data_IF_579233436090
#
_entry.id   IF_579233436090
#
_cell.length_a   1.000
_cell.length_b   1.000
_cell.length_c   1.000
_cell.angle_alpha   90.00
_cell.angle_beta   90.00
_cell.angle_gamma   90.00
#
_symmetry.space_group_name_H-M   'P 1'
#
loop_
_entity.id
_entity.type
_entity.pdbx_description
1 polymer ?
2 non-polymer ?
3 non-polymer ?
4 water ?
#
# COMPACT_ATOMS: atom_id res chain seq x y z
N UNK A 4 0.66 -6.67 -30.72
CA UNK A 4 1.37 -6.17 -29.50
C UNK A 4 0.79 -6.85 -28.24
N UNK A 5 1.52 -7.79 -27.60
CA UNK A 5 0.94 -8.62 -26.54
C UNK A 5 0.69 -7.80 -25.27
N UNK A 6 -0.29 -8.22 -24.48
CA UNK A 6 -0.55 -7.56 -23.17
C UNK A 6 0.42 -8.06 -22.13
N UNK A 7 0.89 -7.18 -21.24
CA UNK A 7 1.89 -7.59 -20.26
C UNK A 7 1.32 -8.50 -19.18
N UNK A 8 2.20 -9.37 -18.67
CA UNK A 8 1.94 -10.29 -17.53
C UNK A 8 2.47 -9.66 -16.25
N UNK A 9 3.40 -8.71 -16.37
CA UNK A 9 4.08 -8.06 -15.23
C UNK A 9 4.52 -6.65 -15.64
N UNK A 10 4.42 -5.70 -14.71
CA UNK A 10 4.85 -4.30 -14.90
C UNK A 10 5.78 -3.96 -13.76
N UNK A 11 6.54 -2.91 -13.95
CA UNK A 11 7.30 -2.36 -12.81
C UNK A 11 6.71 -1.01 -12.44
N UNK A 12 6.71 -0.81 -11.11
CA UNK A 12 6.09 0.39 -10.49
C UNK A 12 7.17 1.04 -9.64
N UNK A 13 7.40 2.33 -9.82
CA UNK A 13 8.22 3.18 -8.95
C UNK A 13 7.31 3.89 -7.95
N UNK A 14 7.68 3.82 -6.69
CA UNK A 14 7.03 4.56 -5.60
C UNK A 14 8.09 5.50 -5.06
N UNK A 15 7.77 6.79 -4.98
CA UNK A 15 8.62 7.75 -4.30
C UNK A 15 7.87 8.44 -3.17
N UNK A 16 8.53 8.66 -2.05
CA UNK A 16 7.98 9.52 -0.99
C UNK A 16 9.05 10.54 -0.61
N UNK A 17 8.65 11.79 -0.54
CA UNK A 17 9.58 12.87 -0.14
C UNK A 17 8.84 13.95 0.62
N UNK A 18 9.26 14.20 1.84
CA UNK A 18 8.80 15.38 2.59
C UNK A 18 9.80 16.48 2.20
N UNK A 19 9.33 17.48 1.49
CA UNK A 19 10.16 18.51 0.83
C UNK A 19 10.47 19.62 1.82
N UNK A 20 9.92 19.62 3.04
CA UNK A 20 10.27 20.65 4.03
C UNK A 20 9.95 22.07 3.55
N UNK A 21 8.92 22.20 2.73
CA UNK A 21 8.39 23.51 2.27
C UNK A 21 9.49 24.28 1.51
N UNK A 22 10.42 23.57 0.86
CA UNK A 22 11.48 24.20 0.05
C UNK A 22 11.39 23.69 -1.36
N UNK A 23 11.69 24.53 -2.36
CA UNK A 23 11.77 24.02 -3.71
C UNK A 23 12.88 23.00 -3.86
N UNK A 24 12.69 22.07 -4.80
CA UNK A 24 13.71 21.05 -5.01
C UNK A 24 14.95 21.62 -5.68
N UNK A 25 16.06 20.87 -5.66
CA UNK A 25 17.23 21.30 -6.40
C UNK A 25 17.02 21.05 -7.90
N UNK A 26 17.96 21.50 -8.74
CA UNK A 26 17.73 21.45 -10.20
C UNK A 26 17.75 19.99 -10.72
N UNK A 27 18.44 19.12 -10.04
CA UNK A 27 18.50 17.71 -10.50
C UNK A 27 18.02 16.77 -9.40
N UNK A 28 16.99 15.97 -9.72
CA UNK A 28 16.45 14.96 -8.76
C UNK A 28 16.43 13.59 -9.42
N UNK A 29 17.14 13.39 -10.53
CA UNK A 29 17.12 12.10 -11.25
C UNK A 29 17.54 10.89 -10.40
N UNK A 30 18.43 11.07 -9.42
CA UNK A 30 18.89 9.96 -8.54
C UNK A 30 17.70 9.28 -7.87
N UNK A 31 16.67 10.06 -7.56
CA UNK A 31 15.45 9.52 -6.92
C UNK A 31 14.79 8.49 -7.82
N UNK A 32 14.56 8.86 -9.07
CA UNK A 32 13.80 8.02 -10.02
C UNK A 32 14.66 6.86 -10.52
N UNK A 33 15.97 6.99 -10.39
CA UNK A 33 16.93 5.89 -10.71
C UNK A 33 17.21 4.97 -9.52
N UNK A 34 16.61 5.19 -8.34
CA UNK A 34 16.82 4.30 -7.18
C UNK A 34 18.32 4.24 -6.87
N UNK A 35 18.98 5.39 -6.81
CA UNK A 35 20.42 5.51 -6.49
C UNK A 35 20.59 6.15 -5.11
N UNK A 36 21.53 5.64 -4.33
CA UNK A 36 21.89 6.25 -3.05
C UNK A 36 22.23 5.16 -2.10
N UNK A 37 21.56 5.15 -0.95
CA UNK A 37 21.74 4.14 0.11
C UNK A 37 20.63 3.10 0.05
N UNK A 38 20.89 1.91 0.60
CA UNK A 38 19.89 0.88 0.76
C UNK A 38 19.99 -0.12 -0.35
N UNK A 39 18.84 -0.65 -0.75
CA UNK A 39 18.71 -1.64 -1.86
C UNK A 39 18.48 -0.84 -3.14
N UNK A 40 19.55 -0.66 -3.92
CA UNK A 40 19.58 0.26 -5.06
C UNK A 40 19.44 -0.53 -6.36
N UNK A 41 19.09 0.19 -7.39
CA UNK A 41 18.83 -0.39 -8.71
C UNK A 41 20.15 -0.45 -9.51
N UNK A 42 20.32 -1.52 -10.27
CA UNK A 42 21.55 -1.76 -11.06
C UNK A 42 21.69 -0.69 -12.15
N UNK A 43 22.91 -0.20 -12.34
CA UNK A 43 23.21 0.85 -13.37
C UNK A 43 22.76 0.39 -14.76
N UNK A 44 22.81 -0.89 -15.03
CA UNK A 44 22.45 -1.40 -16.36
C UNK A 44 20.96 -1.19 -16.68
N UNK A 45 20.13 -0.85 -15.68
CA UNK A 45 18.69 -0.57 -15.86
C UNK A 45 18.39 0.89 -16.00
N UNK A 46 19.37 1.79 -15.99
CA UNK A 46 19.05 3.23 -15.88
C UNK A 46 18.20 3.75 -17.03
N UNK A 47 18.34 3.19 -18.22
CA UNK A 47 17.58 3.74 -19.36
C UNK A 47 16.24 3.06 -19.51
N UNK A 48 15.95 2.07 -18.71
CA UNK A 48 14.72 1.26 -18.80
C UNK A 48 13.65 1.97 -18.00
N UNK A 49 12.57 2.46 -18.62
CA UNK A 49 11.54 3.17 -17.87
C UNK A 49 10.74 2.16 -17.06
N UNK A 50 10.34 2.55 -15.86
CA UNK A 50 9.26 1.88 -15.18
C UNK A 50 7.98 2.12 -15.96
N UNK A 51 7.03 1.23 -15.76
CA UNK A 51 5.72 1.34 -16.42
C UNK A 51 4.90 2.48 -15.81
N UNK A 52 4.93 2.59 -14.49
CA UNK A 52 4.13 3.56 -13.69
C UNK A 52 5.06 4.17 -12.66
N UNK A 53 5.02 5.49 -12.50
CA UNK A 53 5.73 6.22 -11.44
C UNK A 53 4.70 6.91 -10.56
N UNK A 54 4.74 6.67 -9.27
CA UNK A 54 3.81 7.24 -8.28
C UNK A 54 4.65 8.03 -7.33
N UNK A 55 4.38 9.33 -7.25
CA UNK A 55 5.26 10.29 -6.51
C UNK A 55 4.46 10.95 -5.40
N UNK A 56 4.75 10.61 -4.14
CA UNK A 56 4.07 11.20 -2.98
C UNK A 56 4.99 12.26 -2.40
N UNK A 57 4.46 13.44 -2.19
CA UNK A 57 5.19 14.51 -1.46
C UNK A 57 4.37 14.94 -0.25
N UNK A 58 5.13 15.45 0.70
CA UNK A 58 4.57 16.09 1.91
C UNK A 58 5.32 17.41 2.07
N UNK A 59 4.66 18.38 2.69
CA UNK A 59 5.27 19.72 2.85
C UNK A 59 5.74 20.21 1.48
N UNK A 60 4.92 19.99 0.45
CA UNK A 60 5.24 20.34 -0.94
C UNK A 60 4.82 21.79 -1.17
N UNK A 61 5.79 22.69 -1.47
CA UNK A 61 5.48 24.13 -1.63
C UNK A 61 5.10 24.50 -3.06
N UNK A 62 5.15 23.57 -3.98
CA UNK A 62 5.01 23.85 -5.42
C UNK A 62 3.56 23.79 -5.82
N UNK A 63 3.20 24.46 -6.90
CA UNK A 63 1.88 24.22 -7.50
C UNK A 63 1.91 22.85 -8.20
N UNK A 64 0.74 22.30 -8.49
CA UNK A 64 0.66 21.08 -9.29
C UNK A 64 1.42 21.27 -10.59
N UNK A 65 1.22 22.40 -11.26
CA UNK A 65 1.87 22.66 -12.55
C UNK A 65 3.39 22.66 -12.38
N UNK A 66 3.89 23.34 -11.40
CA UNK A 66 5.35 23.44 -11.17
C UNK A 66 5.95 22.05 -10.94
N UNK A 67 5.28 21.23 -10.16
CA UNK A 67 5.84 19.90 -9.85
C UNK A 67 5.71 18.97 -11.05
N UNK A 68 4.57 18.97 -11.74
CA UNK A 68 4.43 18.15 -12.95
C UNK A 68 5.52 18.47 -13.97
N UNK A 69 5.81 19.76 -14.17
CA UNK A 69 6.91 20.24 -15.04
C UNK A 69 8.18 19.49 -14.67
N UNK A 70 8.58 19.60 -13.40
CA UNK A 70 9.84 19.02 -12.90
C UNK A 70 9.83 17.51 -13.09
N UNK A 71 8.75 16.84 -12.72
CA UNK A 71 8.73 15.38 -12.78
C UNK A 71 8.82 14.94 -14.23
N UNK A 72 7.97 15.45 -15.09
CA UNK A 72 7.97 14.97 -16.48
C UNK A 72 9.30 15.21 -17.17
N UNK A 73 9.89 16.39 -16.97
CA UNK A 73 11.20 16.74 -17.57
C UNK A 73 12.30 15.83 -17.00
N UNK A 74 12.24 15.47 -15.71
CA UNK A 74 13.22 14.56 -15.06
C UNK A 74 13.12 13.17 -15.70
N UNK A 75 11.91 12.64 -15.89
CA UNK A 75 11.75 11.30 -16.47
C UNK A 75 12.14 11.35 -17.94
N UNK A 76 11.82 12.42 -18.64
CA UNK A 76 12.17 12.48 -20.08
C UNK A 76 13.69 12.50 -20.21
N UNK A 77 14.41 13.22 -19.36
CA UNK A 77 15.89 13.24 -19.37
C UNK A 77 16.43 11.84 -19.15
N UNK A 78 15.88 11.09 -18.21
CA UNK A 78 16.37 9.74 -17.84
C UNK A 78 16.11 8.77 -18.99
N UNK A 79 14.91 8.80 -19.57
CA UNK A 79 14.37 7.66 -20.34
C UNK A 79 14.14 8.01 -21.81
N UNK A 80 14.16 9.29 -22.13
CA UNK A 80 13.74 9.80 -23.46
C UNK A 80 12.29 9.45 -23.77
N UNK A 81 11.46 9.16 -22.75
CA UNK A 81 9.99 8.95 -22.89
C UNK A 81 9.27 10.12 -22.27
N UNK A 82 8.25 10.61 -22.96
CA UNK A 82 7.34 11.64 -22.43
C UNK A 82 6.18 10.92 -21.76
N UNK A 83 6.15 10.97 -20.43
CA UNK A 83 5.15 10.23 -19.67
C UNK A 83 3.81 10.97 -19.72
N UNK A 84 2.75 10.21 -19.62
CA UNK A 84 1.38 10.74 -19.56
C UNK A 84 0.98 10.89 -18.09
N UNK A 85 0.25 11.94 -17.79
CA UNK A 85 -0.28 12.13 -16.43
C UNK A 85 -1.55 11.34 -16.26
N UNK A 86 -1.56 10.35 -15.37
CA UNK A 86 -2.74 9.54 -15.05
C UNK A 86 -3.62 10.31 -14.07
N UNK A 87 -3.02 10.87 -13.03
CA UNK A 87 -3.78 11.54 -11.98
C UNK A 87 -2.84 12.38 -11.13
N UNK A 88 -3.40 13.43 -10.55
CA UNK A 88 -2.70 14.26 -9.56
C UNK A 88 -3.74 14.73 -8.56
N UNK A 89 -3.45 14.65 -7.29
CA UNK A 89 -4.38 15.07 -6.23
C UNK A 89 -3.57 15.64 -5.08
N UNK A 90 -4.02 16.78 -4.58
CA UNK A 90 -3.34 17.50 -3.50
C UNK A 90 -4.33 17.81 -2.38
N UNK A 91 -3.95 17.56 -1.15
CA UNK A 91 -4.67 18.02 0.07
C UNK A 91 -3.66 18.87 0.81
N UNK A 92 -3.93 20.14 0.96
CA UNK A 92 -3.00 21.06 1.64
C UNK A 92 -1.64 20.95 0.94
N UNK A 93 -0.61 20.48 1.62
CA UNK A 93 0.74 20.34 1.02
C UNK A 93 1.10 18.85 0.87
N UNK A 94 0.11 17.97 0.82
CA UNK A 94 0.29 16.52 0.63
C UNK A 94 -0.18 16.20 -0.78
N UNK A 95 0.65 15.59 -1.61
CA UNK A 95 0.34 15.42 -3.04
C UNK A 95 0.72 14.04 -3.53
N UNK A 96 -0.06 13.57 -4.46
CA UNK A 96 0.27 12.35 -5.20
C UNK A 96 0.18 12.63 -6.70
N UNK A 97 1.16 12.16 -7.46
CA UNK A 97 1.21 12.23 -8.93
C UNK A 97 1.39 10.81 -9.45
N UNK A 98 0.60 10.41 -10.42
CA UNK A 98 0.77 9.13 -11.12
C UNK A 98 1.05 9.43 -12.59
N UNK A 99 2.19 8.92 -13.05
CA UNK A 99 2.63 9.05 -14.44
C UNK A 99 2.79 7.65 -15.02
N UNK A 100 2.47 7.50 -16.29
CA UNK A 100 2.59 6.19 -16.97
C UNK A 100 3.15 6.32 -18.36
N UNK A 101 3.81 5.27 -18.83
CA UNK A 101 4.26 5.16 -20.24
C UNK A 101 3.10 5.51 -21.16
N UNK A 102 3.34 6.20 -22.30
CA UNK A 102 2.26 6.45 -23.23
C UNK A 102 1.57 5.18 -23.77
N UNK A 103 2.29 4.09 -23.89
CA UNK A 103 1.71 2.82 -24.44
C UNK A 103 0.65 2.29 -23.50
N UNK A 104 0.59 2.78 -22.23
CA UNK A 104 -0.36 2.25 -21.24
C UNK A 104 -1.65 3.04 -21.21
N UNK A 105 -1.74 4.10 -21.99
CA UNK A 105 -2.89 5.01 -21.89
C UNK A 105 -4.24 4.27 -22.04
N UNK A 106 -4.31 3.31 -22.98
CA UNK A 106 -5.56 2.56 -23.28
C UNK A 106 -5.57 1.22 -22.52
N UNK A 107 -4.71 1.08 -21.51
CA UNK A 107 -4.77 -0.05 -20.55
C UNK A 107 -5.27 0.44 -19.20
N UNK A 108 -5.28 1.74 -18.99
CA UNK A 108 -5.63 2.36 -17.70
C UNK A 108 -7.02 2.94 -17.78
N UNK A 109 -7.84 2.66 -16.80
CA UNK A 109 -9.22 3.16 -16.73
C UNK A 109 -9.66 3.26 -15.29
N UNK A 110 -10.86 3.75 -15.07
CA UNK A 110 -11.49 3.81 -13.73
C UNK A 110 -10.57 4.52 -12.78
N UNK A 111 -10.11 5.69 -13.15
CA UNK A 111 -9.16 6.46 -12.32
C UNK A 111 -9.98 7.15 -11.25
N UNK A 112 -9.61 6.93 -9.98
CA UNK A 112 -10.25 7.57 -8.80
C UNK A 112 -9.19 8.32 -7.99
N UNK A 113 -9.61 9.41 -7.35
CA UNK A 113 -8.76 10.17 -6.42
C UNK A 113 -9.59 10.48 -5.20
N UNK A 114 -8.93 10.60 -4.06
CA UNK A 114 -9.64 11.01 -2.83
C UNK A 114 -8.61 11.47 -1.81
N UNK A 115 -9.10 12.05 -0.75
CA UNK A 115 -8.26 12.49 0.38
C UNK A 115 -9.02 12.26 1.68
N UNK A 116 -8.28 12.17 2.75
CA UNK A 116 -8.82 12.12 4.11
C UNK A 116 -8.04 13.11 4.91
N UNK A 117 -8.74 13.93 5.67
CA UNK A 117 -8.16 14.85 6.65
C UNK A 117 -8.19 14.18 8.01
N UNK A 118 -7.04 14.07 8.69
CA UNK A 118 -7.05 13.40 10.03
C UNK A 118 -7.20 14.40 11.18
N UNK A 119 -7.60 13.91 12.37
CA UNK A 119 -7.64 14.74 13.60
C UNK A 119 -8.93 15.54 13.70
N UNK A 120 -9.09 16.30 14.80
CA UNK A 120 -10.33 17.09 15.11
C UNK A 120 -9.87 18.42 15.73
N UNK A 121 -10.43 19.54 15.25
CA UNK A 121 -10.24 20.91 15.80
C UNK A 121 -8.75 21.29 15.74
N UNK A 122 -8.08 21.46 16.89
CA UNK A 122 -6.59 21.49 17.06
C UNK A 122 -5.90 20.71 15.95
N UNK A 123 -6.11 19.39 15.93
CA UNK A 123 -5.32 18.36 15.20
C UNK A 123 -5.87 18.15 13.78
N UNK A 124 -6.96 18.83 13.39
CA UNK A 124 -7.41 18.91 11.97
C UNK A 124 -6.79 20.17 11.34
N UNK A 125 -6.06 20.02 10.24
CA UNK A 125 -5.65 21.20 9.46
C UNK A 125 -4.37 21.02 8.69
N UNK A 126 -3.50 20.04 9.02
CA UNK A 126 -2.49 19.78 7.98
C UNK A 126 -2.08 18.33 7.68
N UNK A 127 -2.52 17.36 8.50
CA UNK A 127 -2.17 15.93 8.33
C UNK A 127 -3.32 15.20 7.62
N UNK A 128 -2.99 14.12 6.92
CA UNK A 128 -3.98 13.27 6.28
C UNK A 128 -3.37 12.53 5.16
N UNK A 129 -4.17 12.20 4.15
CA UNK A 129 -3.70 11.34 3.06
C UNK A 129 -4.37 11.72 1.77
N UNK A 130 -3.70 11.46 0.67
CA UNK A 130 -4.28 11.50 -0.68
C UNK A 130 -4.11 10.12 -1.29
N UNK A 131 -4.95 9.78 -2.23
CA UNK A 131 -4.81 8.49 -2.91
C UNK A 131 -5.31 8.48 -4.31
N UNK A 132 -4.86 7.50 -5.07
CA UNK A 132 -5.27 7.28 -6.44
C UNK A 132 -5.52 5.79 -6.60
N UNK A 133 -6.52 5.41 -7.36
CA UNK A 133 -6.69 4.03 -7.87
C UNK A 133 -7.05 4.02 -9.35
N UNK A 134 -6.78 2.90 -9.97
CA UNK A 134 -7.21 2.70 -11.38
C UNK A 134 -7.07 1.23 -11.65
N UNK A 135 -7.66 0.84 -12.76
CA UNK A 135 -7.46 -0.48 -13.35
C UNK A 135 -6.33 -0.38 -14.37
N UNK A 136 -5.46 -1.36 -14.34
CA UNK A 136 -4.48 -1.60 -15.40
C UNK A 136 -4.86 -2.96 -16.01
N UNK A 137 -5.46 -2.91 -17.19
CA UNK A 137 -6.11 -4.12 -17.78
C UNK A 137 -6.96 -4.78 -16.68
N UNK A 138 -6.73 -6.06 -16.38
CA UNK A 138 -7.57 -6.81 -15.43
C UNK A 138 -7.20 -6.59 -13.97
N UNK A 139 -6.21 -5.76 -13.66
CA UNK A 139 -5.62 -5.66 -12.31
C UNK A 139 -5.99 -4.32 -11.72
N UNK A 140 -6.41 -4.31 -10.47
CA UNK A 140 -6.73 -3.05 -9.75
C UNK A 140 -5.51 -2.65 -8.92
N UNK A 141 -5.17 -1.37 -8.98
CA UNK A 141 -3.99 -0.78 -8.32
C UNK A 141 -4.48 0.37 -7.45
N UNK A 142 -4.03 0.43 -6.21
CA UNK A 142 -4.31 1.55 -5.30
C UNK A 142 -3.04 2.09 -4.72
N UNK A 143 -3.01 3.41 -4.45
CA UNK A 143 -1.82 4.11 -3.98
C UNK A 143 -2.26 5.12 -2.96
N UNK A 144 -1.62 5.13 -1.80
CA UNK A 144 -1.94 6.06 -0.70
C UNK A 144 -0.67 6.76 -0.29
N UNK A 145 -0.67 8.08 -0.27
CA UNK A 145 0.38 8.92 0.29
C UNK A 145 -0.16 9.59 1.54
N UNK A 146 0.38 9.27 2.68
CA UNK A 146 -0.08 9.84 3.95
C UNK A 146 1.03 10.59 4.65
N UNK A 147 0.66 11.70 5.27
CA UNK A 147 1.50 12.48 6.19
C UNK A 147 0.86 12.36 7.56
N UNK A 148 1.39 11.48 8.40
CA UNK A 148 0.78 11.19 9.72
C UNK A 148 1.31 12.17 10.79
N UNK A 149 0.66 12.14 11.94
CA UNK A 149 0.99 13.00 13.07
C UNK A 149 2.46 12.86 13.42
N UNK A 150 3.12 14.00 13.69
CA UNK A 150 4.54 14.05 14.09
C UNK A 150 4.74 13.84 15.59
N UNK A 151 5.99 13.64 15.96
CA UNK A 151 6.39 13.64 17.37
C UNK A 151 6.62 12.27 17.88
N UNK A 152 7.74 12.07 18.57
CA UNK A 152 8.11 10.75 19.08
C UNK A 152 7.06 10.16 20.04
N UNK A 153 6.32 11.03 20.73
CA UNK A 153 5.39 10.64 21.82
C UNK A 153 4.04 10.19 21.24
N UNK A 154 3.84 10.35 19.92
CA UNK A 154 2.48 10.26 19.32
C UNK A 154 2.29 9.04 18.44
N UNK A 155 2.91 7.93 18.76
CA UNK A 155 2.71 6.73 17.90
C UNK A 155 1.24 6.28 17.88
N UNK A 156 0.53 6.39 19.01
CA UNK A 156 -0.88 5.97 19.03
C UNK A 156 -1.71 6.84 18.09
N UNK A 157 -1.45 8.16 18.08
CA UNK A 157 -2.14 9.08 17.14
C UNK A 157 -1.87 8.64 15.70
N UNK A 158 -0.63 8.30 15.39
CA UNK A 158 -0.32 7.85 14.03
C UNK A 158 -1.14 6.60 13.72
N UNK A 159 -1.24 5.68 14.67
CA UNK A 159 -2.03 4.45 14.43
C UNK A 159 -3.52 4.78 14.18
N UNK A 160 -4.03 5.76 14.92
CA UNK A 160 -5.40 6.25 14.75
C UNK A 160 -5.54 6.91 13.37
N UNK A 161 -4.55 7.71 12.98
CA UNK A 161 -4.59 8.35 11.65
C UNK A 161 -4.67 7.28 10.56
N UNK A 162 -3.84 6.23 10.68
CA UNK A 162 -3.89 5.08 9.75
C UNK A 162 -5.31 4.52 9.64
N UNK A 163 -5.95 4.26 10.78
CA UNK A 163 -7.29 3.62 10.74
C UNK A 163 -8.29 4.59 10.10
N UNK A 164 -8.23 5.87 10.45
CA UNK A 164 -9.14 6.84 9.77
C UNK A 164 -8.93 6.87 8.25
N UNK A 165 -7.69 6.86 7.80
CA UNK A 165 -7.40 6.88 6.35
C UNK A 165 -7.97 5.62 5.70
N UNK A 166 -7.69 4.49 6.34
CA UNK A 166 -8.08 3.13 5.91
C UNK A 166 -9.60 3.06 5.74
N UNK A 167 -10.34 3.66 6.69
CA UNK A 167 -11.82 3.61 6.71
C UNK A 167 -12.43 4.54 5.69
N UNK A 168 -11.86 5.73 5.53
CA UNK A 168 -12.62 6.85 4.91
C UNK A 168 -12.12 7.17 3.53
N UNK A 169 -10.96 6.66 3.11
CA UNK A 169 -10.49 6.98 1.77
C UNK A 169 -11.33 6.18 0.77
N UNK A 170 -11.99 6.85 -0.15
CA UNK A 170 -12.98 6.26 -1.07
C UNK A 170 -12.36 6.05 -2.43
N UNK A 171 -11.66 4.95 -2.60
CA UNK A 171 -10.99 4.59 -3.85
C UNK A 171 -11.53 3.26 -4.31
N UNK A 172 -11.30 2.91 -5.56
CA UNK A 172 -11.65 1.62 -6.15
C UNK A 172 -13.13 1.47 -6.34
N UNK A 173 -13.58 0.24 -6.49
CA UNK A 173 -14.94 -0.08 -7.00
C UNK A 173 -15.94 0.12 -5.87
N UNK A 174 -16.80 1.14 -5.95
CA UNK A 174 -17.81 1.47 -4.90
C UNK A 174 -18.79 0.31 -4.69
N UNK A 175 -18.92 -0.58 -5.73
CA UNK A 175 -19.80 -1.76 -5.54
C UNK A 175 -19.25 -2.70 -4.48
N UNK A 176 -17.96 -2.56 -4.13
CA UNK A 176 -17.35 -3.42 -3.07
C UNK A 176 -17.66 -2.81 -1.72
N UNK A 177 -18.95 -2.63 -1.41
CA UNK A 177 -19.37 -1.74 -0.31
C UNK A 177 -18.91 -2.23 1.06
N UNK A 178 -18.79 -3.54 1.39
CA UNK A 178 -18.32 -3.95 2.70
C UNK A 178 -16.81 -3.78 2.90
N UNK A 179 -16.07 -3.47 1.85
CA UNK A 179 -14.60 -3.55 1.83
C UNK A 179 -13.98 -2.16 1.87
N UNK A 180 -13.00 -2.00 2.73
CA UNK A 180 -12.15 -0.79 2.74
C UNK A 180 -11.01 -0.95 1.73
N UNK A 181 -10.18 0.10 1.64
CA UNK A 181 -9.09 0.06 0.64
C UNK A 181 -8.14 -1.10 0.87
N UNK A 182 -8.09 -1.69 2.06
CA UNK A 182 -7.14 -2.81 2.30
C UNK A 182 -7.62 -4.11 1.67
N UNK A 183 -8.80 -4.12 1.04
CA UNK A 183 -9.30 -5.27 0.28
C UNK A 183 -9.69 -4.92 -1.15
N UNK A 184 -9.65 -3.67 -1.58
CA UNK A 184 -10.24 -3.36 -2.90
C UNK A 184 -9.30 -3.60 -4.08
N UNK A 185 -7.99 -3.78 -3.83
CA UNK A 185 -6.99 -3.74 -4.91
C UNK A 185 -6.17 -5.02 -4.96
N UNK A 186 -5.87 -5.45 -6.16
CA UNK A 186 -4.90 -6.53 -6.38
C UNK A 186 -3.60 -6.17 -5.66
N UNK A 187 -3.16 -4.93 -5.85
CA UNK A 187 -1.93 -4.39 -5.25
C UNK A 187 -2.25 -3.03 -4.65
N UNK A 188 -1.97 -2.86 -3.37
CA UNK A 188 -2.13 -1.58 -2.66
C UNK A 188 -0.75 -1.15 -2.14
N UNK A 189 -0.32 0.06 -2.49
CA UNK A 189 0.96 0.64 -2.00
C UNK A 189 0.60 1.78 -1.07
N UNK A 190 1.14 1.81 0.13
CA UNK A 190 0.88 2.86 1.11
C UNK A 190 2.23 3.40 1.56
N UNK A 191 2.43 4.68 1.37
CA UNK A 191 3.75 5.31 1.58
C UNK A 191 3.51 6.69 2.14
N UNK A 192 4.59 7.34 2.52
CA UNK A 192 4.49 8.72 2.95
C UNK A 192 5.47 9.04 4.07
N UNK A 193 5.29 10.23 4.64
CA UNK A 193 5.92 10.58 5.91
C UNK A 193 5.02 10.05 7.02
N UNK A 194 5.21 8.78 7.30
CA UNK A 194 4.42 8.09 8.32
C UNK A 194 4.86 8.54 9.72
N UNK A 195 6.05 9.12 9.89
CA UNK A 195 6.42 9.88 11.10
C UNK A 195 6.65 9.01 12.32
N UNK A 196 6.79 7.70 12.14
CA UNK A 196 7.23 6.85 13.26
C UNK A 196 8.74 7.05 13.50
N UNK A 197 9.10 7.01 14.77
CA UNK A 197 10.44 7.39 15.22
C UNK A 197 11.20 6.20 15.80
N UNK A 198 12.50 6.41 15.97
CA UNK A 198 13.38 5.49 16.73
C UNK A 198 13.22 5.88 18.20
N UNK A 199 12.60 5.00 18.98
CA UNK A 199 12.21 5.30 20.39
C UNK A 199 13.35 4.88 21.32
N UNK A 200 14.36 5.74 21.45
CA UNK A 200 15.51 5.59 22.34
C UNK A 200 15.55 6.87 23.16
N UNK A 201 16.20 6.84 24.35
CA UNK A 201 16.30 8.04 25.16
C UNK A 201 17.03 9.15 24.42
N UNK A 202 16.60 10.41 24.64
CA UNK A 202 17.10 11.59 23.89
C UNK A 202 18.59 11.82 24.15
N UNK A 203 19.10 11.38 25.30
CA UNK A 203 20.54 11.50 25.67
C UNK A 203 21.38 10.37 25.01
N UNK A 204 20.74 9.48 24.25
CA UNK A 204 21.45 8.56 23.33
C UNK A 204 21.61 9.15 21.91
N UNK A 205 21.29 10.42 21.68
CA UNK A 205 21.35 11.03 20.33
C UNK A 205 22.70 10.81 19.69
N UNK A 206 23.81 11.12 20.40
CA UNK A 206 25.13 11.05 19.75
C UNK A 206 25.47 9.60 19.50
N UNK A 207 25.07 8.71 20.39
CA UNK A 207 25.30 7.26 20.21
C UNK A 207 24.58 6.83 18.92
N UNK A 208 23.36 7.27 18.75
CA UNK A 208 22.59 6.90 17.52
C UNK A 208 23.29 7.38 16.26
N UNK A 209 23.76 8.62 16.27
CA UNK A 209 24.52 9.20 15.15
C UNK A 209 25.74 8.36 14.84
N UNK A 210 26.49 7.93 15.85
CA UNK A 210 27.73 7.15 15.62
C UNK A 210 27.36 5.77 15.05
N UNK A 211 26.23 5.18 15.47
CA UNK A 211 25.76 3.91 14.86
C UNK A 211 25.47 4.12 13.36
N UNK A 212 24.79 5.24 13.04
CA UNK A 212 24.46 5.56 11.64
C UNK A 212 25.73 5.72 10.80
N UNK A 213 26.73 6.40 11.34
CA UNK A 213 28.00 6.61 10.63
C UNK A 213 28.72 5.28 10.35
N UNK A 214 28.52 4.29 11.20
CA UNK A 214 29.06 2.93 11.06
C UNK A 214 28.18 2.03 10.20
N UNK A 215 27.03 2.54 9.72
CA UNK A 215 26.05 1.74 8.97
C UNK A 215 25.62 0.52 9.76
N UNK A 216 25.43 0.70 11.06
CA UNK A 216 25.01 -0.35 12.00
C UNK A 216 23.61 0.03 12.41
N UNK A 217 22.63 -0.47 11.67
CA UNK A 217 21.23 -0.05 11.91
C UNK A 217 20.46 -1.02 12.80
N UNK A 218 20.96 -2.19 13.17
CA UNK A 218 20.13 -3.22 13.82
C UNK A 218 19.58 -2.76 15.17
N UNK A 219 20.40 -2.13 16.01
CA UNK A 219 19.96 -1.71 17.36
C UNK A 219 19.09 -0.46 17.21
N UNK A 220 19.07 0.17 16.03
CA UNK A 220 18.15 1.31 15.85
C UNK A 220 16.79 0.76 15.36
N UNK A 221 16.80 -0.11 14.31
CA UNK A 221 15.56 -0.69 13.75
C UNK A 221 14.78 -1.47 14.83
N UNK A 222 15.46 -2.05 15.84
CA UNK A 222 14.76 -2.79 16.90
C UNK A 222 13.94 -1.82 17.76
N UNK A 223 14.18 -0.51 17.65
CA UNK A 223 13.38 0.51 18.39
C UNK A 223 12.54 1.37 17.43
N UNK A 224 12.50 1.03 16.15
CA UNK A 224 11.66 1.79 15.22
C UNK A 224 10.20 1.52 15.54
N UNK A 225 9.44 2.58 15.76
CA UNK A 225 8.07 2.43 16.23
C UNK A 225 7.20 1.79 15.20
N UNK A 226 7.44 1.99 13.91
CA UNK A 226 6.57 1.36 12.92
C UNK A 226 6.77 -0.17 12.95
N UNK A 227 7.99 -0.64 12.97
CA UNK A 227 8.28 -2.09 13.06
C UNK A 227 7.67 -2.65 14.37
N UNK A 228 7.84 -1.97 15.51
CA UNK A 228 7.38 -2.53 16.80
C UNK A 228 5.87 -2.49 16.83
N UNK A 229 5.23 -1.42 16.39
CA UNK A 229 3.76 -1.36 16.37
C UNK A 229 3.21 -2.40 15.42
N UNK A 230 3.85 -2.60 14.28
CA UNK A 230 3.43 -3.63 13.29
C UNK A 230 3.58 -5.03 13.92
N UNK A 231 4.64 -5.28 14.67
CA UNK A 231 4.89 -6.62 15.25
C UNK A 231 3.87 -6.90 16.36
N UNK A 232 3.34 -5.84 17.00
CA UNK A 232 2.27 -5.98 18.03
C UNK A 232 0.87 -5.88 17.42
N UNK A 233 0.76 -5.81 16.09
CA UNK A 233 -0.51 -5.82 15.35
C UNK A 233 -1.33 -4.60 15.75
N UNK A 234 -0.67 -3.46 15.95
CA UNK A 234 -1.37 -2.18 16.30
C UNK A 234 -1.64 -1.35 15.06
N UNK A 235 -1.00 -1.65 13.93
CA UNK A 235 -1.07 -0.83 12.70
C UNK A 235 -0.58 -1.66 11.53
N UNK A 236 -1.04 -1.35 10.33
CA UNK A 236 -0.60 -1.93 9.07
C UNK A 236 -0.63 -3.45 9.11
N UNK A 237 -1.65 -4.01 9.76
CA UNK A 237 -1.82 -5.47 9.77
C UNK A 237 -1.95 -5.96 8.33
N UNK A 238 -1.19 -7.00 8.03
CA UNK A 238 -1.20 -7.71 6.73
C UNK A 238 -0.57 -6.92 5.62
N UNK A 239 0.20 -5.88 5.95
CA UNK A 239 1.08 -5.20 4.96
C UNK A 239 2.50 -5.71 5.13
N UNK A 240 3.30 -5.51 4.09
CA UNK A 240 4.74 -5.90 4.09
C UNK A 240 5.60 -4.66 3.84
N UNK A 241 6.82 -4.69 4.36
CA UNK A 241 7.83 -3.66 4.08
C UNK A 241 9.12 -4.40 3.81
N UNK A 242 9.88 -3.92 2.82
CA UNK A 242 11.23 -4.45 2.51
C UNK A 242 12.17 -4.08 3.67
N UNK A 243 13.16 -4.93 3.94
CA UNK A 243 14.17 -4.64 4.96
C UNK A 243 14.79 -3.29 4.68
N UNK A 244 14.95 -2.50 5.72
CA UNK A 244 15.61 -1.19 5.68
C UNK A 244 17.12 -1.33 5.80
N UNK A 245 17.84 -0.85 4.81
CA UNK A 245 19.32 -0.97 4.78
C UNK A 245 19.92 0.38 4.43
N UNK A 246 19.16 1.46 4.64
CA UNK A 246 19.59 2.86 4.40
C UNK A 246 19.53 3.60 5.76
N UNK A 247 20.27 4.69 5.84
CA UNK A 247 20.28 5.48 7.07
C UNK A 247 18.93 6.15 7.29
N UNK A 248 18.61 6.45 8.55
CA UNK A 248 17.45 7.31 8.85
C UNK A 248 17.36 8.50 7.92
N UNK A 249 16.14 8.83 7.48
CA UNK A 249 15.94 9.85 6.42
C UNK A 249 15.55 11.19 7.01
N UNK A 250 15.53 11.30 8.32
CA UNK A 250 15.11 12.52 9.06
C UNK A 250 15.89 12.50 10.39
N UNK A 251 16.25 13.65 11.00
CA UNK A 251 16.11 14.99 10.51
C UNK A 251 17.47 15.56 10.18
N UNK A 252 17.68 15.95 8.96
CA UNK A 252 18.99 16.46 8.47
C UNK A 252 19.02 17.98 8.53
N UNK A 253 20.22 18.51 8.77
CA UNK A 253 20.53 19.91 8.37
C UNK A 253 20.36 20.01 6.86
N UNK A 254 19.74 21.07 6.40
CA UNK A 254 19.59 21.29 4.95
C UNK A 254 20.92 21.64 4.28
N UNK A 255 21.08 21.28 3.02
CA UNK A 255 22.21 21.61 2.10
C UNK A 255 23.43 20.73 2.38
N UNK A 256 23.37 19.78 3.29
CA UNK A 256 24.38 18.72 3.44
C UNK A 256 23.61 17.44 3.74
N UNK A 257 24.27 16.27 3.74
CA UNK A 257 23.72 15.09 4.47
C UNK A 257 24.68 14.68 5.57
N UNK A 258 25.58 15.59 5.94
CA UNK A 258 26.66 15.21 6.90
C UNK A 258 26.18 15.35 8.34
N UNK A 259 25.00 15.93 8.58
CA UNK A 259 24.59 16.31 9.94
C UNK A 259 23.12 16.00 10.16
N UNK A 260 22.85 15.29 11.23
CA UNK A 260 21.51 15.16 11.81
C UNK A 260 21.26 16.29 12.80
N UNK A 261 20.16 17.00 12.64
CA UNK A 261 19.71 18.11 13.50
C UNK A 261 18.62 17.59 14.41
N UNK A 262 18.97 17.16 15.59
CA UNK A 262 18.04 16.46 16.51
C UNK A 262 17.63 17.27 17.72
N UNK A 263 18.39 18.32 18.05
CA UNK A 263 18.23 19.09 19.32
C UNK A 263 16.90 19.84 19.31
N UNK A 264 16.32 20.05 20.50
CA UNK A 264 15.06 20.78 20.63
C UNK A 264 15.34 22.25 20.36
N UNK A 265 14.39 22.85 19.67
CA UNK A 265 14.45 24.27 19.23
C UNK A 265 13.05 24.87 19.30
N UNK A 266 12.95 26.20 19.38
CA UNK A 266 11.60 26.82 19.32
C UNK A 266 10.86 26.33 18.07
N UNK A 267 11.56 26.23 16.94
CA UNK A 267 10.97 25.86 15.63
C UNK A 267 10.43 24.42 15.68
N UNK A 268 10.93 23.57 16.58
CA UNK A 268 10.38 22.19 16.73
C UNK A 268 9.36 22.08 17.85
N UNK A 269 8.87 23.19 18.41
CA UNK A 269 8.03 23.10 19.60
C UNK A 269 8.76 22.53 20.79
N UNK A 270 10.05 22.77 20.86
CA UNK A 270 10.94 22.25 21.93
C UNK A 270 10.89 20.73 22.00
N UNK A 271 10.79 20.10 20.82
CA UNK A 271 10.82 18.62 20.68
C UNK A 271 12.17 18.20 20.11
N UNK A 272 12.70 17.09 20.61
CA UNK A 272 13.82 16.41 19.99
C UNK A 272 13.29 15.65 18.78
N UNK A 273 14.14 15.56 17.78
CA UNK A 273 13.91 14.74 16.59
C UNK A 273 15.12 13.84 16.44
N UNK A 274 15.19 12.79 17.21
CA UNK A 274 16.24 11.78 17.06
C UNK A 274 16.14 11.24 15.65
N UNK A 275 17.27 10.87 15.02
CA UNK A 275 17.26 10.28 13.69
C UNK A 275 16.30 9.11 13.59
N UNK A 276 15.45 9.17 12.56
CA UNK A 276 14.31 8.25 12.40
C UNK A 276 14.03 7.93 10.94
N UNK A 277 13.44 6.77 10.75
CA UNK A 277 12.93 6.35 9.45
C UNK A 277 11.48 6.82 9.30
N UNK A 278 11.31 8.13 9.11
CA UNK A 278 9.94 8.70 9.02
C UNK A 278 9.29 8.28 7.70
N UNK A 279 10.07 8.01 6.65
CA UNK A 279 9.62 8.04 5.25
C UNK A 279 9.63 6.62 4.69
N UNK A 280 8.48 6.06 4.38
CA UNK A 280 8.34 4.61 4.27
C UNK A 280 7.46 4.21 3.09
N UNK A 281 7.68 2.99 2.62
CA UNK A 281 6.84 2.38 1.59
C UNK A 281 6.44 0.97 2.08
N UNK A 282 5.15 0.72 2.11
CA UNK A 282 4.59 -0.58 2.46
C UNK A 282 3.63 -1.01 1.35
N UNK A 283 3.36 -2.31 1.27
CA UNK A 283 2.37 -2.81 0.31
C UNK A 283 1.56 -3.97 0.83
N UNK A 284 0.45 -4.22 0.19
CA UNK A 284 -0.40 -5.38 0.45
C UNK A 284 -0.98 -5.80 -0.88
N UNK A 285 -0.74 -7.03 -1.27
CA UNK A 285 -1.25 -7.58 -2.52
C UNK A 285 -2.11 -8.78 -2.17
N UNK A 286 -3.06 -9.09 -3.02
CA UNK A 286 -3.91 -10.28 -2.82
C UNK A 286 -3.04 -11.52 -2.79
N UNK A 287 -3.53 -12.57 -2.09
CA UNK A 287 -2.77 -13.81 -1.96
C UNK A 287 -2.37 -14.37 -3.32
N UNK A 288 -1.14 -14.87 -3.40
CA UNK A 288 -0.59 -15.63 -4.56
C UNK A 288 -0.59 -14.78 -5.82
N UNK A 289 -0.47 -13.46 -5.68
CA UNK A 289 -0.15 -12.59 -6.83
C UNK A 289 1.33 -12.21 -6.72
N UNK A 290 2.00 -12.24 -7.85
CA UNK A 290 3.42 -11.87 -7.92
C UNK A 290 3.60 -10.40 -7.52
N UNK A 291 4.47 -10.18 -6.54
CA UNK A 291 4.91 -8.81 -6.19
C UNK A 291 6.27 -8.97 -5.58
N UNK A 292 7.26 -8.31 -6.11
CA UNK A 292 8.67 -8.40 -5.65
C UNK A 292 9.24 -6.99 -5.56
N UNK A 293 9.71 -6.62 -4.39
CA UNK A 293 10.43 -5.33 -4.19
C UNK A 293 11.82 -5.47 -4.80
N UNK A 294 12.12 -4.59 -5.76
CA UNK A 294 13.38 -4.56 -6.52
C UNK A 294 14.36 -3.55 -5.91
N UNK A 295 13.85 -2.52 -5.23
CA UNK A 295 14.72 -1.47 -4.64
C UNK A 295 13.96 -0.85 -3.47
N UNK A 296 14.70 -0.39 -2.48
CA UNK A 296 14.13 0.31 -1.31
C UNK A 296 15.29 1.03 -0.68
N UNK A 297 15.29 2.36 -0.83
CA UNK A 297 16.44 3.12 -0.37
C UNK A 297 16.19 4.60 -0.32
N UNK A 298 17.22 5.36 -0.07
CA UNK A 298 17.12 6.83 0.01
C UNK A 298 18.19 7.48 -0.84
N UNK A 299 17.90 8.65 -1.34
CA UNK A 299 18.92 9.39 -2.10
C UNK A 299 19.90 10.04 -1.14
N UNK A 300 21.09 10.31 -1.64
CA UNK A 300 22.20 10.94 -0.91
C UNK A 300 22.50 12.34 -1.41
N UNK A 301 22.01 12.74 -2.58
CA UNK A 301 22.43 13.95 -3.28
C UNK A 301 21.30 15.00 -3.41
N UNK A 302 20.15 14.81 -2.75
CA UNK A 302 19.03 15.78 -2.78
C UNK A 302 18.89 16.29 -1.36
N UNK A 303 19.26 17.56 -1.13
CA UNK A 303 19.54 18.08 0.24
C UNK A 303 18.75 19.36 0.55
N UNK A 304 17.73 19.70 -0.23
CA UNK A 304 16.93 20.94 0.01
C UNK A 304 16.08 20.81 1.25
N UNK A 305 15.69 19.59 1.63
CA UNK A 305 14.77 19.32 2.74
C UNK A 305 15.55 18.77 3.93
N UNK A 306 14.89 18.76 5.07
CA UNK A 306 15.39 18.08 6.28
C UNK A 306 15.07 16.58 6.21
N UNK A 307 14.34 16.12 5.20
CA UNK A 307 14.18 14.70 4.86
C UNK A 307 14.91 14.39 3.58
N UNK A 308 15.40 13.17 3.46
CA UNK A 308 15.86 12.61 2.17
C UNK A 308 14.72 11.89 1.47
N UNK A 309 14.59 12.00 0.15
CA UNK A 309 13.65 11.21 -0.60
C UNK A 309 13.91 9.71 -0.40
N UNK A 310 12.83 8.95 -0.45
CA UNK A 310 12.86 7.48 -0.41
C UNK A 310 12.26 6.98 -1.72
N UNK A 311 12.84 5.91 -2.23
CA UNK A 311 12.38 5.18 -3.41
C UNK A 311 12.11 3.72 -3.08
N UNK A 312 11.14 3.18 -3.76
CA UNK A 312 10.94 1.74 -3.80
C UNK A 312 10.44 1.36 -5.19
N UNK A 313 10.88 0.23 -5.68
CA UNK A 313 10.36 -0.26 -6.97
C UNK A 313 9.93 -1.69 -6.82
N UNK A 314 8.94 -2.04 -7.64
CA UNK A 314 8.28 -3.34 -7.56
C UNK A 314 8.05 -3.90 -8.94
N UNK A 315 8.19 -5.21 -9.06
CA UNK A 315 7.67 -5.99 -10.21
C UNK A 315 6.35 -6.61 -9.77
N UNK A 316 5.23 -6.24 -10.43
CA UNK A 316 3.86 -6.59 -10.00
C UNK A 316 3.17 -7.36 -11.11
N UNK A 317 2.62 -8.49 -10.76
CA UNK A 317 1.83 -9.28 -11.71
C UNK A 317 0.56 -8.56 -12.09
N UNK A 318 0.24 -8.63 -13.39
CA UNK A 318 -0.98 -8.05 -13.97
C UNK A 318 -1.60 -9.10 -14.86
N UNK A 319 -2.90 -8.93 -15.09
CA UNK A 319 -3.66 -9.85 -15.94
C UNK A 319 -4.31 -9.05 -17.06
N UNK A 320 -4.75 -9.77 -18.09
CA UNK A 320 -5.40 -9.22 -19.29
C UNK A 320 -6.85 -8.81 -18.98
N UNK A 321 -7.46 -8.05 -19.89
CA UNK A 321 -8.93 -7.83 -19.91
C UNK A 321 -9.62 -8.93 -20.73
N UNK A 322 -9.97 -10.04 -20.11
CA UNK A 322 -10.41 -11.29 -20.75
C UNK A 322 -11.83 -11.22 -21.33
N UNK A 323 -11.95 -11.69 -22.59
CA UNK A 323 -13.24 -11.87 -23.28
C UNK A 323 -13.33 -13.33 -23.74
N UNK A 324 -14.48 -13.93 -23.50
CA UNK A 324 -14.82 -15.23 -24.07
C UNK A 324 -16.11 -15.07 -24.89
N UNK A 325 -16.49 -16.15 -25.56
CA UNK A 325 -17.77 -16.19 -26.34
C UNK A 325 -18.94 -16.06 -25.37
N UNK A 326 -18.75 -16.46 -24.11
CA UNK A 326 -19.79 -16.37 -23.05
C UNK A 326 -19.59 -15.05 -22.31
N UNK A 327 -19.01 -15.06 -21.10
CA UNK A 327 -18.81 -13.82 -20.32
C UNK A 327 -17.64 -13.02 -20.88
N UNK A 328 -17.59 -11.70 -20.66
CA UNK A 328 -18.60 -10.94 -19.92
C UNK A 328 -19.96 -10.85 -20.63
N UNK A 329 -21.01 -10.65 -19.83
CA UNK A 329 -22.40 -10.49 -20.28
C UNK A 329 -23.25 -11.70 -20.11
N UNK A 330 -22.66 -12.80 -19.65
CA UNK A 330 -23.38 -14.02 -19.26
C UNK A 330 -22.45 -14.86 -18.39
N UNK A 331 -22.96 -15.96 -17.88
CA UNK A 331 -22.17 -16.95 -17.12
C UNK A 331 -21.61 -17.97 -18.11
N UNK A 332 -20.64 -18.76 -17.66
CA UNK A 332 -20.04 -19.86 -18.46
C UNK A 332 -20.29 -21.15 -17.67
N UNK A 333 -21.27 -21.94 -18.09
CA UNK A 333 -21.79 -23.10 -17.32
C UNK A 333 -20.68 -24.13 -17.08
N UNK A 334 -19.54 -24.06 -17.78
CA UNK A 334 -18.42 -25.02 -17.58
C UNK A 334 -17.58 -24.60 -16.36
N UNK A 335 -17.87 -23.44 -15.76
CA UNK A 335 -17.21 -22.97 -14.51
C UNK A 335 -18.10 -23.08 -13.29
N UNK A 336 -17.53 -23.39 -12.12
CA UNK A 336 -18.23 -23.23 -10.84
C UNK A 336 -17.24 -23.16 -9.67
N UNK A 337 -17.68 -22.50 -8.62
CA UNK A 337 -16.91 -22.42 -7.35
C UNK A 337 -17.83 -22.89 -6.22
N UNK A 338 -17.39 -23.96 -5.55
CA UNK A 338 -18.08 -24.61 -4.42
C UNK A 338 -17.22 -24.47 -3.17
N UNK A 339 -17.91 -24.18 -2.07
CA UNK A 339 -17.35 -24.13 -0.69
C UNK A 339 -17.92 -25.28 0.14
N UNK A 340 -17.05 -26.05 0.76
CA UNK A 340 -17.42 -27.20 1.60
C UNK A 340 -16.99 -26.89 3.02
N UNK A 341 -17.77 -27.31 4.03
CA UNK A 341 -17.31 -27.43 5.43
C UNK A 341 -16.73 -26.07 5.85
N UNK A 342 -17.39 -24.97 5.51
CA UNK A 342 -16.81 -23.65 5.86
C UNK A 342 -17.33 -23.17 7.20
N UNK A 343 -16.50 -22.45 7.92
CA UNK A 343 -16.94 -21.79 9.15
C UNK A 343 -16.10 -20.53 9.37
N UNK A 344 -16.77 -19.57 9.95
CA UNK A 344 -16.14 -18.32 10.41
C UNK A 344 -15.96 -18.42 11.92
N UNK A 345 -14.85 -17.96 12.44
CA UNK A 345 -14.59 -17.86 13.89
C UNK A 345 -14.51 -16.36 14.14
N UNK A 346 -15.36 -15.82 14.99
CA UNK A 346 -15.42 -14.36 15.18
C UNK A 346 -15.04 -14.00 16.60
N UNK A 347 -14.40 -12.88 16.80
CA UNK A 347 -14.03 -12.39 18.15
C UNK A 347 -15.19 -11.62 18.82
N UNK A 348 -16.25 -11.31 18.12
CA UNK A 348 -17.41 -10.56 18.66
C UNK A 348 -18.04 -11.25 19.87
N UNK A 349 -18.48 -10.42 20.80
CA UNK A 349 -19.20 -10.87 22.02
C UNK A 349 -20.70 -10.86 21.73
N UNK A 350 -21.13 -10.46 20.53
CA UNK A 350 -22.55 -10.27 20.14
C UNK A 350 -23.19 -11.61 19.75
N UNK A 351 -24.52 -11.69 19.82
CA UNK A 351 -25.36 -12.82 19.33
C UNK A 351 -26.45 -12.26 18.41
N UNK A 352 -26.12 -12.22 17.12
CA UNK A 352 -27.00 -12.06 15.94
C UNK A 352 -26.72 -13.27 15.03
N UNK A 353 -27.59 -13.52 14.08
CA UNK A 353 -27.27 -14.45 13.00
C UNK A 353 -26.36 -13.72 12.02
N UNK A 354 -25.54 -14.50 11.32
CA UNK A 354 -24.64 -13.97 10.27
C UNK A 354 -24.89 -14.67 8.95
N UNK A 355 -24.62 -13.93 7.87
CA UNK A 355 -24.58 -14.44 6.50
C UNK A 355 -23.33 -13.92 5.80
N UNK A 356 -22.97 -14.57 4.70
CA UNK A 356 -21.77 -14.17 3.93
C UNK A 356 -22.18 -13.43 2.68
N UNK A 357 -21.30 -12.55 2.22
CA UNK A 357 -21.36 -12.04 0.84
C UNK A 357 -20.07 -12.36 0.13
N UNK A 358 -20.18 -12.82 -1.10
CA UNK A 358 -19.04 -13.16 -1.97
C UNK A 358 -19.01 -12.10 -3.06
N UNK A 359 -17.90 -11.39 -3.16
CA UNK A 359 -17.68 -10.37 -4.22
C UNK A 359 -16.48 -10.73 -5.05
N UNK A 360 -16.64 -10.67 -6.35
CA UNK A 360 -15.51 -10.89 -7.26
C UNK A 360 -15.86 -10.39 -8.64
N UNK A 361 -14.87 -9.83 -9.32
CA UNK A 361 -14.97 -9.44 -10.76
C UNK A 361 -15.33 -10.66 -11.62
N UNK A 362 -15.08 -11.88 -11.15
CA UNK A 362 -15.40 -13.10 -11.94
C UNK A 362 -16.89 -13.44 -11.83
N UNK A 363 -17.66 -12.70 -11.02
CA UNK A 363 -19.13 -12.94 -10.91
C UNK A 363 -19.88 -11.77 -11.52
N UNK A 364 -21.09 -12.04 -12.00
CA UNK A 364 -21.87 -10.94 -12.63
C UNK A 364 -22.29 -9.95 -11.56
N UNK A 365 -22.51 -10.42 -10.35
CA UNK A 365 -22.77 -9.54 -9.18
C UNK A 365 -22.52 -10.35 -7.91
N UNK A 366 -22.50 -9.63 -6.80
CA UNK A 366 -22.15 -10.28 -5.53
C UNK A 366 -23.24 -11.27 -5.13
N UNK A 367 -22.85 -12.22 -4.33
CA UNK A 367 -23.75 -13.33 -3.91
C UNK A 367 -23.87 -13.35 -2.40
N UNK A 368 -25.11 -13.47 -1.91
CA UNK A 368 -25.46 -13.44 -0.46
C UNK A 368 -25.91 -14.83 -0.04
N UNK A 369 -25.21 -15.44 0.93
CA UNK A 369 -25.48 -16.80 1.43
C UNK A 369 -26.72 -16.75 2.32
N UNK A 370 -27.22 -17.95 2.64
CA UNK A 370 -28.12 -18.20 3.78
C UNK A 370 -27.37 -17.86 5.07
N UNK A 371 -28.11 -17.69 6.15
CA UNK A 371 -27.53 -17.55 7.51
C UNK A 371 -26.80 -18.84 7.90
N UNK A 372 -25.67 -18.68 8.57
CA UNK A 372 -24.96 -19.77 9.22
C UNK A 372 -25.58 -20.17 10.55
N UNK A 373 -25.10 -21.25 11.10
CA UNK A 373 -25.52 -21.73 12.45
C UNK A 373 -24.41 -21.41 13.43
N UNK A 374 -24.78 -20.63 14.44
CA UNK A 374 -23.87 -20.21 15.51
C UNK A 374 -23.65 -21.35 16.50
N UNK A 375 -22.39 -21.59 16.87
CA UNK A 375 -22.06 -22.44 18.03
C UNK A 375 -20.99 -21.71 18.84
N UNK A 376 -20.74 -22.19 20.05
CA UNK A 376 -19.72 -21.69 21.00
C UNK A 376 -18.43 -22.49 20.80
N UNK A 377 -17.31 -21.83 20.48
CA UNK A 377 -15.96 -22.42 20.50
C UNK A 377 -15.51 -22.78 21.92
N UNK A 378 -14.51 -23.67 22.07
CA UNK A 378 -14.08 -24.26 23.35
C UNK A 378 -13.30 -23.25 24.21
N UNK A 379 -12.88 -22.12 23.61
CA UNK A 379 -12.09 -21.06 24.28
C UNK A 379 -12.89 -19.75 24.30
N UNK A 380 -14.24 -19.83 24.23
CA UNK A 380 -15.15 -18.66 24.38
C UNK A 380 -15.73 -18.11 23.07
N UNK A 381 -15.19 -18.49 21.90
CA UNK A 381 -15.37 -17.79 20.59
C UNK A 381 -16.78 -18.01 20.01
N UNK A 382 -17.19 -17.14 19.11
CA UNK A 382 -18.35 -17.46 18.24
C UNK A 382 -17.85 -18.19 16.98
N UNK A 383 -18.44 -19.34 16.68
CA UNK A 383 -18.14 -20.10 15.45
C UNK A 383 -19.43 -20.06 14.66
N UNK A 384 -19.37 -19.62 13.42
CA UNK A 384 -20.54 -19.59 12.53
C UNK A 384 -20.34 -20.67 11.47
N UNK A 385 -21.18 -21.71 11.49
CA UNK A 385 -21.02 -22.88 10.61
C UNK A 385 -21.89 -22.69 9.38
N UNK A 386 -21.31 -22.86 8.20
CA UNK A 386 -22.05 -22.81 6.93
C UNK A 386 -22.24 -24.21 6.35
N UNK A 387 -21.53 -25.19 6.90
CA UNK A 387 -21.48 -26.58 6.40
C UNK A 387 -21.28 -26.63 4.89
N UNK A 388 -22.22 -27.27 4.20
CA UNK A 388 -22.23 -27.49 2.73
C UNK A 388 -23.34 -26.62 2.17
N UNK A 389 -23.75 -25.59 2.92
CA UNK A 389 -24.96 -24.78 2.64
C UNK A 389 -24.64 -23.60 1.72
N UNK A 390 -23.36 -23.27 1.46
CA UNK A 390 -23.04 -22.01 0.71
C UNK A 390 -23.43 -22.15 -0.76
N UNK A 391 -23.90 -21.04 -1.41
CA UNK A 391 -24.36 -21.08 -2.80
C UNK A 391 -23.22 -21.44 -3.75
N UNK A 392 -23.53 -22.12 -4.84
CA UNK A 392 -22.51 -22.47 -5.88
C UNK A 392 -22.26 -21.21 -6.70
N UNK A 393 -21.00 -20.74 -6.82
CA UNK A 393 -20.75 -19.45 -7.51
C UNK A 393 -20.53 -19.74 -8.99
N UNK A 394 -21.09 -18.86 -9.81
CA UNK A 394 -21.16 -19.05 -11.29
C UNK A 394 -20.30 -18.00 -11.94
N UNK A 395 -19.05 -18.34 -12.31
CA UNK A 395 -18.18 -17.35 -12.91
C UNK A 395 -18.59 -17.05 -14.34
N UNK A 396 -18.21 -15.86 -14.79
CA UNK A 396 -18.54 -15.34 -16.15
C UNK A 396 -17.73 -16.05 -17.22
N UNK A 397 -16.56 -16.55 -16.85
CA UNK A 397 -15.59 -17.18 -17.77
C UNK A 397 -15.04 -18.41 -17.09
N UNK A 398 -14.98 -19.54 -17.79
CA UNK A 398 -14.57 -20.85 -17.23
C UNK A 398 -13.12 -21.15 -17.55
N UNK A 399 -12.51 -20.43 -18.47
CA UNK A 399 -11.16 -20.73 -18.96
C UNK A 399 -10.23 -20.66 -17.75
N UNK A 400 -9.43 -21.70 -17.48
CA UNK A 400 -8.62 -21.71 -16.25
C UNK A 400 -7.49 -20.67 -16.32
N UNK A 401 -7.09 -20.26 -17.52
CA UNK A 401 -6.09 -19.17 -17.65
C UNK A 401 -6.66 -17.85 -17.13
N UNK A 402 -7.97 -17.73 -17.07
CA UNK A 402 -8.60 -16.54 -16.43
C UNK A 402 -8.90 -16.89 -14.99
N UNK A 403 -9.63 -17.98 -14.75
CA UNK A 403 -10.29 -18.16 -13.43
C UNK A 403 -9.26 -18.38 -12.32
N UNK A 404 -8.16 -19.07 -12.59
CA UNK A 404 -7.17 -19.40 -11.55
C UNK A 404 -6.46 -18.11 -11.12
N UNK A 405 -6.54 -17.04 -11.89
CA UNK A 405 -5.94 -15.73 -11.50
C UNK A 405 -6.89 -14.85 -10.68
N UNK A 406 -8.10 -15.30 -10.38
CA UNK A 406 -9.10 -14.45 -9.71
C UNK A 406 -9.06 -14.63 -8.21
N UNK A 407 -9.80 -13.79 -7.52
CA UNK A 407 -9.92 -13.80 -6.06
C UNK A 407 -11.35 -13.58 -5.67
N UNK A 408 -11.76 -14.17 -4.54
CA UNK A 408 -13.10 -13.97 -3.95
C UNK A 408 -12.95 -13.19 -2.67
N UNK A 409 -13.56 -12.02 -2.60
CA UNK A 409 -13.65 -11.27 -1.32
C UNK A 409 -14.87 -11.81 -0.58
N UNK A 410 -14.70 -11.98 0.72
CA UNK A 410 -15.75 -12.49 1.63
C UNK A 410 -15.99 -11.48 2.72
N UNK A 411 -17.26 -11.14 2.93
CA UNK A 411 -17.70 -10.36 4.10
C UNK A 411 -18.68 -11.22 4.88
N UNK A 412 -18.50 -11.23 6.19
CA UNK A 412 -19.49 -11.86 7.12
C UNK A 412 -20.28 -10.71 7.73
N UNK A 413 -21.60 -10.74 7.47
CA UNK A 413 -22.51 -9.63 7.86
C UNK A 413 -23.56 -10.08 8.86
N UNK A 414 -23.85 -9.20 9.80
CA UNK A 414 -24.98 -9.36 10.74
C UNK A 414 -26.33 -9.33 10.00
N UNK A 415 -27.18 -10.32 10.27
CA UNK A 415 -28.55 -10.33 9.71
C UNK A 415 -29.33 -9.14 10.30
N UNK A 416 -29.04 -8.75 11.53
CA UNK A 416 -29.82 -7.71 12.28
C UNK A 416 -29.51 -6.32 11.67
N UNK A 417 -28.26 -6.07 11.30
CA UNK A 417 -27.84 -4.68 10.94
C UNK A 417 -27.31 -4.58 9.51
N UNK A 418 -27.01 -5.72 8.86
CA UNK A 418 -26.33 -5.82 7.54
C UNK A 418 -24.96 -5.12 7.59
N UNK A 419 -24.37 -5.01 8.82
CA UNK A 419 -23.01 -4.44 8.93
C UNK A 419 -21.99 -5.58 8.85
N UNK A 420 -20.92 -5.38 8.06
CA UNK A 420 -19.79 -6.35 8.02
C UNK A 420 -19.10 -6.44 9.38
N UNK A 421 -18.91 -7.66 9.88
CA UNK A 421 -18.08 -7.92 11.08
C UNK A 421 -16.69 -8.40 10.68
N UNK A 422 -16.45 -8.66 9.41
CA UNK A 422 -15.14 -9.15 8.99
C UNK A 422 -15.10 -9.31 7.49
N UNK A 423 -13.92 -9.00 6.96
CA UNK A 423 -13.63 -9.04 5.53
C UNK A 423 -12.34 -9.82 5.30
N UNK A 424 -12.30 -10.57 4.23
CA UNK A 424 -11.11 -11.33 3.82
C UNK A 424 -11.09 -11.63 2.36
N UNK A 425 -10.10 -12.39 1.94
CA UNK A 425 -9.87 -12.65 0.52
C UNK A 425 -9.32 -14.06 0.33
N UNK A 426 -9.88 -14.76 -0.64
CA UNK A 426 -9.45 -16.14 -1.03
C UNK A 426 -8.91 -16.11 -2.46
N UNK A 427 -7.72 -16.62 -2.69
CA UNK A 427 -7.19 -16.80 -4.07
C UNK A 427 -7.79 -18.06 -4.72
N UNK A 428 -8.05 -18.00 -6.00
CA UNK A 428 -8.43 -19.18 -6.81
C UNK A 428 -7.20 -19.81 -7.52
N UNK A 429 -5.99 -19.39 -7.14
CA UNK A 429 -4.72 -19.92 -7.71
C UNK A 429 -4.41 -21.27 -7.05
N UNK A 430 -5.28 -22.26 -7.28
CA UNK A 430 -5.28 -23.54 -6.52
C UNK A 430 -4.23 -24.49 -7.06
N UNK A 431 -3.90 -25.47 -6.26
CA UNK A 431 -2.98 -26.56 -6.64
C UNK A 431 -3.66 -27.54 -7.57
N UNK A 432 -4.97 -27.55 -7.65
CA UNK A 432 -5.76 -28.53 -8.41
C UNK A 432 -7.14 -27.98 -8.66
N UNK A 433 -7.78 -28.41 -9.74
CA UNK A 433 -9.22 -28.18 -10.00
C UNK A 433 -9.99 -29.49 -9.73
N UNK A 434 -11.30 -29.38 -9.57
CA UNK A 434 -12.19 -30.54 -9.35
C UNK A 434 -11.67 -31.32 -8.15
N UNK A 435 -11.03 -30.67 -7.17
CA UNK A 435 -10.37 -31.31 -6.00
C UNK A 435 -10.69 -30.50 -4.76
N UNK A 436 -11.13 -31.11 -3.67
CA UNK A 436 -11.43 -30.34 -2.42
C UNK A 436 -10.11 -29.93 -1.80
N UNK A 437 -9.94 -28.62 -1.61
CA UNK A 437 -8.66 -28.10 -1.09
C UNK A 437 -8.96 -27.13 0.04
N UNK A 438 -8.09 -27.10 1.07
CA UNK A 438 -8.31 -26.16 2.17
C UNK A 438 -8.17 -24.70 1.66
N UNK A 439 -9.00 -23.84 2.25
CA UNK A 439 -8.91 -22.37 2.09
C UNK A 439 -8.93 -21.73 3.46
N UNK A 440 -8.41 -20.51 3.50
CA UNK A 440 -8.23 -19.76 4.76
C UNK A 440 -8.05 -18.30 4.39
N UNK A 441 -8.70 -17.44 5.17
CA UNK A 441 -8.32 -16.02 5.25
C UNK A 441 -8.53 -15.54 6.68
N UNK A 442 -7.67 -14.66 7.18
CA UNK A 442 -8.03 -13.87 8.35
C UNK A 442 -9.18 -12.93 7.95
N UNK A 443 -9.95 -12.51 8.92
CA UNK A 443 -11.03 -11.53 8.72
C UNK A 443 -10.65 -10.27 9.48
N UNK A 444 -10.84 -9.11 8.87
CA UNK A 444 -10.59 -7.83 9.53
C UNK A 444 -11.83 -6.95 9.40
N UNK A 445 -11.90 -5.94 10.24
CA UNK A 445 -12.92 -4.88 10.09
C UNK A 445 -12.24 -3.60 10.58
N UNK A 446 -12.33 -2.55 9.76
CA UNK A 446 -11.52 -1.33 9.95
C UNK A 446 -10.05 -1.67 10.09
N UNK A 447 -9.61 -2.72 9.39
CA UNK A 447 -8.19 -3.13 9.33
C UNK A 447 -7.70 -3.83 10.57
N UNK A 448 -8.56 -4.08 11.57
CA UNK A 448 -8.19 -4.83 12.78
C UNK A 448 -8.70 -6.27 12.68
N UNK A 449 -7.96 -7.20 13.26
CA UNK A 449 -8.38 -8.63 13.21
C UNK A 449 -9.68 -8.84 13.97
N UNK A 450 -10.66 -9.46 13.34
CA UNK A 450 -11.94 -9.75 13.96
C UNK A 450 -12.28 -11.24 13.95
N UNK A 451 -11.50 -12.04 13.25
CA UNK A 451 -11.83 -13.47 13.14
C UNK A 451 -11.09 -14.13 12.00
N UNK A 452 -11.62 -15.26 11.60
CA UNK A 452 -11.04 -16.14 10.58
C UNK A 452 -12.15 -16.79 9.79
N UNK A 453 -11.85 -17.13 8.54
CA UNK A 453 -12.75 -17.93 7.70
C UNK A 453 -11.94 -19.07 7.11
N UNK A 454 -12.43 -20.29 7.28
CA UNK A 454 -11.70 -21.47 6.75
C UNK A 454 -12.69 -22.52 6.32
N UNK A 455 -12.20 -23.38 5.44
CA UNK A 455 -13.04 -24.45 4.92
C UNK A 455 -12.34 -25.08 3.76
N UNK A 456 -13.15 -25.56 2.82
CA UNK A 456 -12.59 -26.16 1.59
C UNK A 456 -13.29 -25.53 0.39
N UNK A 457 -12.57 -25.55 -0.71
CA UNK A 457 -13.04 -25.08 -2.01
C UNK A 457 -12.95 -26.23 -3.01
N UNK A 458 -13.76 -26.17 -4.05
CA UNK A 458 -13.74 -27.10 -5.21
C UNK A 458 -13.99 -26.21 -6.42
N UNK A 459 -13.03 -26.08 -7.28
CA UNK A 459 -13.09 -25.20 -8.45
C UNK A 459 -13.18 -26.04 -9.73
N UNK A 460 -14.23 -25.78 -10.51
CA UNK A 460 -14.44 -26.36 -11.86
C UNK A 460 -14.07 -25.30 -12.90
N UNK A 461 -13.14 -25.64 -13.80
CA UNK A 461 -12.80 -24.78 -14.96
C UNK A 461 -13.16 -25.60 -16.20
N UNK A 462 -13.03 -25.01 -17.37
CA UNK A 462 -13.27 -25.71 -18.66
C UNK A 462 -12.20 -26.78 -18.94
N UNK A 463 -11.10 -26.85 -18.20
CA UNK A 463 -10.06 -27.87 -18.49
C UNK A 463 -10.14 -29.04 -17.49
X LIG B 1 3.70 -12.01 7.75
X LIG B 1 6.57 -6.47 11.84
X LIG B 1 7.75 -7.16 11.96
X LIG B 1 7.78 -8.52 11.67
X LIG B 1 6.63 -9.16 11.26
X LIG B 1 5.44 -8.47 11.11
X LIG B 1 5.41 -7.12 11.41
X LIG B 1 6.74 -10.93 10.87
X LIG B 1 5.34 -11.38 9.81
X LIG B 1 5.54 -10.82 8.40
X LIG B 1 4.50 -10.87 7.64
X LIG B 1 3.83 -9.67 7.45
X LIG B 1 2.65 -9.81 6.47
X LIG B 1 2.68 -11.01 5.79
X LIG B 1 2.67 -12.13 6.62
X LIG C 1 -6.05 -9.55 -10.87
X LIG C 1 -5.07 -9.18 -11.92
X LIG C 1 -5.37 -10.87 -9.98
X LIG C 1 -7.35 -10.48 -11.61
X LIG D 1 -11.68 -8.70 -7.22
X LIG D 1 -12.41 -9.70 -8.07
X LIG D 1 -12.89 -7.44 -6.83
X LIG D 1 -11.64 -9.42 -5.66
X LIG E 1 -6.42 -11.32 3.99
X LIG E 1 -7.07 -10.21 3.17
X LIG E 1 -4.85 -10.75 4.45
X LIG E 1 -5.95 -12.58 2.82
#
# INVERSE_FOLDING_TARGET
SMEQPEPDMITIFIGTWNMGNAPPPKKITSWFLSKGQGKTRDDSADYIPHDIYVIGTQEDPLSEKEWLEILKHSLQEITSVTFKTVAIHTLWNIRIVVLAKPEHENRISHICTDNVKTGIANTLGNKGAVGVSFMFNGTSLGFVNSHLTSGSEKKLRRNQNYMNILRFLALGDKKLSPFNITHRFTHLFWFGDLNYRVDLPTWEAETIIQKIKQQQYADLLSHDQLLTERREQKVFLHFEEEEITFAPTYRFERLTRDKYAYTKQKATGMKYNLPSWCDRVLWKSYPLVHVVCQSYGSTSDIMTSDHSPVFATFEAGVTSQFVSKNGPGTVDSQGQIEFLRCYATLKTKSQTKFYLEFHSSCLESFVKSQEGENEEGSEGELVVKFGETLPKLKPIISDPEYLLDQHILISIKSSDSDESYGEGCIALRLEATETQLPIYTPLTHHGELTGHFQGEIKLQTSQ
JJG C15 C01 C02 C03 C04 C05 C06 S07 C08 C09 N10 C11 C12 O13 C14
DMS S O C1 C2
DMS S O C1 C2
DMS S O C1 C2
#
